data_IF_351208769231
#
_entry.id   IF_351208769231
#
_cell.length_a   1.000
_cell.length_b   1.000
_cell.length_c   1.000
_cell.angle_alpha   90.00
_cell.angle_beta   90.00
_cell.angle_gamma   90.00
#
_symmetry.space_group_name_H-M   'P 1'
#
loop_
_entity.id
_entity.type
_entity.pdbx_description
1 polymer ?
#
# COMPACT_ATOMS: atom_id res chain seq x y z
N UNK A 1 -1.23 -7.95 40.90
CA UNK A 1 -1.84 -6.81 41.91
C UNK A 1 -3.04 -7.35 41.32
N UNK A 2 -4.12 -7.27 42.53
CA UNK A 2 -5.66 -8.30 42.69
C UNK A 2 -6.37 -6.88 41.99
N UNK A 3 -6.95 -7.30 40.85
CA UNK A 3 -7.87 -6.32 40.05
C UNK A 3 -9.33 -6.71 40.78
N UNK A 4 -9.62 -6.52 42.05
CA UNK A 4 -10.90 -6.51 42.56
C UNK A 4 -11.59 -5.16 42.68
N UNK A 5 -12.76 -5.32 41.21
CA UNK A 5 -13.66 -4.48 41.08
C UNK A 5 -13.99 -3.24 42.16
N UNK A 6 -13.62 -2.48 42.14
CA UNK A 6 -14.54 -1.45 43.23
C UNK A 6 -16.23 -1.45 43.03
N UNK A 7 -17.16 -1.90 43.49
CA UNK A 7 -18.27 -2.39 43.55
C UNK A 7 -18.83 -0.85 42.57
N UNK A 8 -19.88 -0.77 41.83
CA UNK A 8 -20.76 0.01 41.49
C UNK A 8 -19.72 0.94 40.13
N UNK A 9 -18.24 0.41 39.60
CA UNK A 9 -18.27 0.45 38.33
C UNK A 9 -18.89 1.37 37.35
N UNK A 10 -18.88 1.80 36.72
CA UNK A 10 -19.90 2.48 35.72
C UNK A 10 -19.42 1.85 34.44
N UNK A 11 -18.30 1.40 34.01
CA UNK A 11 -17.77 1.29 32.64
C UNK A 11 -17.47 -0.28 32.68
N UNK A 12 -18.14 -0.96 33.69
CA UNK A 12 -17.60 -2.65 34.14
C UNK A 12 -18.14 -3.21 32.72
N UNK A 13 -19.04 -3.38 31.71
CA UNK A 13 -19.50 -3.59 30.75
C UNK A 13 -19.00 -3.23 29.79
N UNK A 14 -17.80 -2.23 29.59
CA UNK A 14 -16.99 -1.66 28.87
C UNK A 14 -15.67 -2.79 28.92
N UNK A 15 -15.54 -3.56 29.83
CA UNK A 15 -13.94 -4.29 30.02
C UNK A 15 -14.17 -5.27 29.38
N UNK A 16 -12.65 -5.35 28.59
CA UNK A 16 -12.32 -6.62 28.53
C UNK A 16 -12.20 -7.30 29.24
N UNK A 17 -12.59 -8.48 29.24
CA UNK A 17 -12.10 -10.07 29.90
C UNK A 17 -10.63 -10.19 29.79
N UNK A 18 -9.30 -10.18 30.71
CA UNK A 18 -8.26 -10.50 31.00
C UNK A 18 -8.48 -11.90 30.11
N UNK A 19 -7.26 -11.92 29.30
CA UNK A 19 -6.50 -12.70 28.39
C UNK A 19 -5.62 -13.88 28.96
N UNK A 20 -6.22 -14.99 29.35
CA UNK A 20 -5.38 -16.22 29.58
C UNK A 20 -3.84 -15.97 28.94
N UNK A 21 -2.56 -15.88 29.56
CA UNK A 21 -1.27 -15.95 28.84
C UNK A 21 -0.85 -17.48 28.66
N UNK A 22 -2.35 -18.39 29.18
CA UNK A 22 -1.67 -19.89 28.42
C UNK A 22 -2.11 -20.03 26.86
N UNK A 23 -3.19 -19.09 26.77
CA UNK A 23 -3.81 -19.62 25.29
C UNK A 23 -3.54 -18.29 24.42
N UNK A 24 -2.73 -17.08 24.58
CA UNK A 24 -2.42 -15.82 23.99
C UNK A 24 -2.05 -16.51 22.62
N UNK A 25 -1.40 -17.47 22.28
CA UNK A 25 -0.68 -17.98 21.06
C UNK A 25 -1.78 -18.33 20.11
N UNK A 26 -2.72 -18.88 20.80
CA UNK A 26 -4.16 -19.84 20.04
C UNK A 26 -4.88 -19.16 19.40
N UNK A 27 -4.45 -18.55 18.11
CA UNK A 27 -5.80 -18.07 17.30
C UNK A 27 -6.99 -18.99 16.89
N UNK A 28 -8.25 -17.99 16.43
CA UNK A 28 -9.52 -18.75 15.99
C UNK A 28 -8.80 -19.16 14.67
N UNK A 29 -9.45 -20.96 14.60
CA UNK A 29 -9.44 -21.22 13.37
C UNK A 29 -10.69 -20.90 12.72
N UNK A 30 -11.95 -20.74 13.43
CA UNK A 30 -12.91 -20.48 12.94
C UNK A 30 -12.99 -19.41 11.82
N UNK A 31 -13.46 -19.45 10.90
CA UNK A 31 -13.33 -18.18 9.64
C UNK A 31 -14.73 -17.78 9.82
N UNK A 32 -14.66 -17.02 10.81
CA UNK A 32 -15.85 -15.62 11.75
C UNK A 32 -15.32 -14.21 10.92
N UNK A 33 -15.50 -14.58 9.23
CA UNK A 33 -15.97 -13.53 8.55
C UNK A 33 -14.43 -12.66 8.61
N UNK A 34 -14.90 -10.92 8.58
CA UNK A 34 -13.78 -10.38 9.06
C UNK A 34 -12.89 -10.25 10.06
N UNK A 35 -11.87 -10.63 10.53
CA UNK A 35 -11.20 -11.05 11.46
C UNK A 35 -10.34 -9.85 11.50
N UNK A 36 -10.16 -9.32 12.83
CA UNK A 36 -9.12 -8.34 13.01
C UNK A 36 -8.09 -8.25 12.49
N UNK A 37 -7.21 -9.53 12.56
CA UNK A 37 -6.32 -9.06 11.52
C UNK A 37 -5.96 -9.28 10.03
N UNK A 38 -7.50 -9.64 9.58
CA UNK A 38 -7.53 -9.55 7.87
C UNK A 38 -8.19 -7.87 7.61
N UNK A 39 -8.80 -7.55 8.22
CA UNK A 39 -8.76 -6.30 8.66
C UNK A 39 -7.70 -5.49 8.93
N UNK A 40 -7.02 -5.19 9.72
CA UNK A 40 -5.25 -4.96 9.83
C UNK A 40 -4.83 -5.08 8.36
N UNK A 41 -4.83 -6.15 8.22
CA UNK A 41 -4.12 -6.56 6.74
C UNK A 41 -4.84 -5.52 5.27
N UNK A 42 -6.06 -5.83 5.27
CA UNK A 42 -6.45 -5.12 3.84
C UNK A 42 -6.59 -3.34 4.29
N UNK A 43 -6.36 -3.41 5.53
CA UNK A 43 -5.78 -1.67 6.08
C UNK A 43 -4.96 -1.28 5.61
N UNK A 44 -3.75 -2.16 5.84
CA UNK A 44 -2.66 -1.63 5.75
C UNK A 44 -1.84 -1.72 3.73
N UNK A 45 -2.84 -2.55 3.30
CA UNK A 45 -2.94 -2.56 1.91
C UNK A 45 -3.97 -0.80 1.25
N UNK A 46 -4.78 -0.35 1.78
CA UNK A 46 -5.80 0.50 1.38
C UNK A 46 -4.37 1.72 1.74
N UNK A 47 -3.47 1.29 2.69
CA UNK A 47 -2.65 2.77 2.95
C UNK A 47 -1.65 2.53 2.35
N UNK A 48 -0.95 1.70 1.89
CA UNK A 48 0.05 0.99 0.73
C UNK A 48 -0.34 1.59 -0.40
N UNK A 49 -1.36 1.14 -0.90
CA UNK A 49 -2.14 1.66 -2.19
C UNK A 49 -3.08 2.57 -2.35
N UNK A 50 -2.92 3.90 -1.83
CA UNK A 50 -3.51 5.22 -2.24
C UNK A 50 -4.28 5.36 -3.39
N UNK A 51 -5.60 6.10 -3.09
CA UNK A 51 -6.08 6.80 -4.78
C UNK A 51 -6.82 7.77 -3.51
N UNK A 52 -5.91 8.99 -4.01
CA UNK A 52 -7.09 10.30 -3.50
C UNK A 52 -8.02 10.13 -4.32
N UNK A 53 -9.19 10.83 -3.87
CA UNK A 53 -10.07 11.10 -4.46
C UNK A 53 -9.89 12.34 -5.61
N UNK A 54 -10.50 12.22 -6.60
CA UNK A 54 -10.37 13.03 -7.88
C UNK A 54 -9.15 12.75 -8.71
N UNK A 55 -8.31 11.72 -7.85
CA UNK A 55 -7.09 10.92 -9.13
C UNK A 55 -7.25 9.96 -9.20
N UNK A 56 -6.96 9.76 -11.27
CA UNK A 56 -7.23 8.61 -12.07
C UNK A 56 -6.19 7.38 -11.90
N UNK A 57 -4.91 7.83 -10.75
CA UNK A 57 -3.90 6.32 -10.62
C UNK A 57 -3.50 6.74 -9.17
N UNK A 58 -3.28 5.38 -8.93
CA UNK A 58 -2.56 4.57 -7.94
C UNK A 58 -1.44 5.69 -7.19
N UNK A 59 -1.07 5.49 -5.60
CA UNK A 59 -0.01 5.99 -5.29
C UNK A 59 0.57 5.31 -4.05
N UNK A 60 1.56 4.68 -4.80
CA UNK A 60 2.37 3.15 -4.17
C UNK A 60 3.49 4.40 -3.09
N UNK A 61 3.44 3.22 -1.77
CA UNK A 61 4.51 3.85 -1.07
C UNK A 61 5.95 3.16 -1.36
N UNK A 62 6.94 3.46 -0.66
CA UNK A 62 8.55 3.31 -1.43
C UNK A 62 8.47 2.00 -0.75
N UNK A 63 7.91 1.75 0.66
CA UNK A 63 8.10 0.28 0.92
C UNK A 63 7.20 -0.61 -0.21
N UNK A 64 6.71 -0.65 -0.71
CA UNK A 64 6.13 -1.40 -1.49
C UNK A 64 7.34 -2.39 -2.67
N UNK A 65 7.56 -0.88 -3.14
CA UNK A 65 8.56 -1.45 -4.23
C UNK A 65 9.97 -1.65 -3.62
N UNK A 66 10.63 -1.54 -2.48
CA UNK A 66 10.94 -2.11 -2.06
C UNK A 66 10.82 -3.51 -1.73
N UNK A 67 10.31 -3.95 -0.84
CA UNK A 67 9.76 -5.06 -1.03
C UNK A 67 9.43 -6.19 -2.17
N UNK A 68 8.95 -5.10 -3.33
CA UNK A 68 9.03 -6.29 -4.87
C UNK A 68 10.32 -6.38 -5.67
N UNK A 69 11.01 -5.58 -5.23
CA UNK A 69 13.06 -5.73 -5.79
C UNK A 69 13.51 -6.58 -5.01
N UNK A 70 13.10 -6.61 -3.91
CA UNK A 70 13.62 -7.46 -2.72
C UNK A 70 13.15 -8.70 -2.61
N UNK A 71 12.52 -9.11 -3.68
CA UNK A 71 11.90 -10.54 -4.02
C UNK A 71 12.55 -10.75 -5.28
N UNK A 72 12.33 -10.14 -6.02
CA UNK A 72 13.04 -9.90 -7.86
C UNK A 72 14.75 -10.49 -7.21
N UNK A 73 15.72 -9.78 -6.49
CA UNK A 73 16.85 -10.10 -6.26
C UNK A 73 17.21 -11.89 -5.76
N UNK A 74 17.53 -12.52 -6.52
CA UNK A 74 18.06 -14.25 -6.04
C UNK A 74 18.94 -14.14 -4.47
N UNK A 75 18.37 -15.09 -3.28
CA UNK A 75 18.64 -15.16 -2.70
C UNK A 75 19.90 -15.58 -2.78
N UNK A 76 20.96 -14.75 -1.92
CA UNK A 76 22.16 -14.94 -1.87
C UNK A 76 22.44 -16.29 -1.07
N UNK A 77 23.39 -17.32 -1.92
CA UNK A 77 23.42 -18.77 -1.32
C UNK A 77 25.46 -18.03 -0.88
N UNK A 78 25.38 -18.75 -0.05
CA UNK A 78 26.40 -18.35 1.20
C UNK A 78 27.25 -19.69 0.08
N UNK A 79 28.83 -18.96 0.22
CA UNK A 79 29.95 -19.36 -0.01
C UNK A 79 30.03 -20.88 -0.02
N UNK A 80 29.92 -21.08 0.98
CA UNK A 80 29.49 -22.57 1.83
C UNK A 80 28.53 -23.31 1.64
N UNK A 81 27.63 -22.75 0.31
CA UNK A 81 26.81 -23.51 -0.13
C UNK A 81 25.50 -23.41 0.68
N UNK A 82 25.53 -23.34 1.93
CA UNK A 82 24.52 -22.51 2.56
C UNK A 82 23.54 -21.13 1.75
N UNK A 83 22.33 -21.38 2.33
CA UNK A 83 21.52 -20.59 2.45
C UNK A 83 21.75 -19.15 3.57
N UNK A 84 21.71 -17.83 3.25
CA UNK A 84 21.60 -16.91 3.70
C UNK A 84 20.65 -17.12 4.91
N UNK A 85 19.65 -16.99 5.08
CA UNK A 85 18.36 -17.50 6.10
C UNK A 85 18.12 -19.33 6.40
N UNK A 86 18.48 -19.96 7.60
CA UNK A 86 18.68 -21.30 7.01
C UNK A 86 17.08 -22.07 7.30
N UNK A 87 16.12 -21.46 6.73
CA UNK A 87 14.59 -21.91 6.21
C UNK A 87 14.58 -21.30 5.38
N UNK A 88 15.28 -20.84 4.46
CA UNK A 88 14.99 -20.68 3.01
C UNK A 88 14.49 -21.38 1.79
N UNK A 89 14.78 -22.92 2.25
CA UNK A 89 14.94 -24.31 1.74
C UNK A 89 13.67 -24.52 2.13
N UNK A 90 13.12 -24.24 2.96
CA UNK A 90 11.79 -25.16 3.69
C UNK A 90 10.45 -23.91 3.22
N UNK A 91 10.94 -23.05 2.80
CA UNK A 91 10.09 -22.04 2.28
C UNK A 91 9.39 -22.12 0.86
N UNK A 92 8.25 -23.18 1.29
CA UNK A 92 7.96 -24.23 -0.01
C UNK A 92 6.72 -23.26 -0.87
N UNK A 93 6.58 -23.68 -1.86
CA UNK A 93 5.38 -23.05 -2.54
C UNK A 93 3.95 -22.33 -2.21
N UNK A 94 3.96 -22.65 -0.74
CA UNK A 94 2.87 -22.54 -0.21
C UNK A 94 3.00 -21.23 0.58
N UNK A 95 4.34 -20.22 0.28
CA UNK A 95 4.28 -18.90 0.60
C UNK A 95 4.23 -18.61 0.07
N UNK A 96 4.00 -19.22 -1.87
CA UNK A 96 4.24 -17.97 -2.81
C UNK A 96 2.97 -18.83 -3.68
N UNK A 97 1.89 -19.65 -3.11
CA UNK A 97 0.59 -19.79 -3.86
C UNK A 97 -0.86 -18.72 -3.50
N UNK A 98 -0.76 -18.19 -2.69
CA UNK A 98 -2.03 -17.22 -2.39
C UNK A 98 -1.47 -15.53 -2.31
N UNK A 99 -0.76 -15.48 -3.28
CA UNK A 99 -1.15 -14.13 -4.18
C UNK A 99 -0.78 -14.03 -5.93
N UNK A 100 -1.24 -13.51 -6.31
CA UNK A 100 -1.90 -13.23 -7.82
C UNK A 100 -0.03 -12.49 -7.94
N UNK A 101 1.19 -12.71 -8.29
CA UNK A 101 2.23 -11.61 -7.85
C UNK A 101 2.38 -10.34 -8.23
N UNK A 102 1.59 -9.36 -7.69
CA UNK A 102 1.80 -8.01 -8.13
C UNK A 102 2.85 -7.99 -8.71
N UNK A 103 3.12 -7.54 -10.16
CA UNK A 103 4.52 -7.29 -10.95
C UNK A 103 4.07 -5.28 -11.38
N UNK A 104 5.24 -5.31 -10.68
CA UNK A 104 5.94 -3.72 -10.99
C UNK A 104 6.56 -3.20 -12.19
N UNK A 105 6.00 -2.79 -13.44
CA UNK A 105 7.09 -2.13 -14.54
C UNK A 105 7.43 -0.62 -13.31
N UNK A 106 8.69 -0.98 -12.89
CA UNK A 106 9.40 0.59 -12.48
C UNK A 106 9.64 1.73 -13.95
N UNK A 107 9.44 2.75 -14.24
CA UNK A 107 9.65 3.69 -15.47
C UNK A 107 9.66 5.15 -14.66
N UNK A 108 11.22 5.57 -15.36
CA UNK A 108 11.99 6.83 -14.94
C UNK A 108 11.65 7.81 -15.69
N UNK A 109 10.60 8.53 -15.32
CA UNK A 109 10.66 9.79 -15.82
C UNK A 109 11.14 10.96 -16.44
N UNK A 110 12.49 10.85 -15.69
CA UNK A 110 13.38 12.01 -15.68
C UNK A 110 14.37 12.20 -17.41
N UNK A 111 15.33 13.10 -16.88
CA UNK A 111 16.05 13.24 -18.38
C UNK A 111 17.25 12.18 -18.31
N UNK A 112 17.69 12.04 -19.44
CA UNK A 112 18.51 10.94 -19.62
C UNK A 112 20.13 10.86 -18.56
N UNK A 113 20.08 12.29 -18.58
CA UNK A 113 21.80 12.57 -17.83
C UNK A 113 21.31 11.98 -16.19
N UNK A 114 20.23 12.41 -15.74
CA UNK A 114 19.47 11.80 -14.43
C UNK A 114 19.64 10.47 -14.28
N UNK A 115 18.84 9.66 -15.16
CA UNK A 115 18.87 8.01 -15.53
C UNK A 115 20.46 7.67 -14.75
N UNK A 116 20.85 7.93 -16.39
CA UNK A 116 22.68 7.52 -15.73
C UNK A 116 23.34 7.62 -14.55
N UNK A 117 22.85 8.55 -13.90
CA UNK A 117 23.87 9.01 -13.22
C UNK A 117 23.19 8.10 -11.76
N UNK A 118 21.86 7.78 -11.05
CA UNK A 118 21.22 6.79 -11.15
C UNK A 118 20.00 6.51 -11.04
N UNK A 119 19.47 5.61 -10.79
CA UNK A 119 18.27 4.95 -11.09
C UNK A 119 17.95 3.57 -10.41
N UNK A 120 16.36 3.55 -10.45
CA UNK A 120 15.75 2.54 -9.14
C UNK A 120 16.39 0.72 -9.85
N UNK A 121 16.88 -0.20 -9.22
CA UNK A 121 17.07 -1.43 -10.16
C UNK A 121 16.29 -2.14 -11.23
N UNK A 122 16.40 -2.39 -11.80
CA UNK A 122 14.99 -2.39 -12.61
C UNK A 122 14.32 -1.83 -13.34
N UNK A 123 14.47 -0.25 -13.80
CA UNK A 123 13.65 0.51 -13.90
C UNK A 123 14.15 0.94 -15.44
N UNK A 124 13.24 1.37 -16.52
CA UNK A 124 13.54 1.80 -17.50
C UNK A 124 13.44 3.03 -17.57
N UNK A 125 14.03 3.87 -18.31
CA UNK A 125 13.94 5.06 -18.87
C UNK A 125 12.46 5.76 -20.21
N UNK A 126 12.30 6.39 -19.67
CA UNK A 126 10.87 6.98 -20.83
C UNK A 126 11.20 8.54 -20.66
N UNK A 127 11.36 9.08 -21.99
CA UNK A 127 11.20 10.93 -21.37
C UNK A 127 9.98 11.12 -21.64
N UNK A 128 9.26 12.35 -20.93
CA UNK A 128 7.96 12.63 -21.02
C UNK A 128 7.69 13.22 -21.72
N UNK A 129 8.14 13.82 -22.72
CA UNK A 129 7.88 14.11 -24.25
C UNK A 129 7.29 12.91 -24.94
N UNK A 130 7.99 11.91 -25.15
CA UNK A 130 6.89 10.69 -25.88
C UNK A 130 5.47 10.46 -25.36
N UNK A 131 4.79 11.19 -24.13
CA UNK A 131 3.72 10.77 -24.04
C UNK A 131 2.63 11.65 -24.63
N UNK A 132 3.25 12.48 -25.56
CA UNK A 132 2.69 13.57 -26.29
C UNK A 132 2.23 13.00 -27.85
N UNK A 133 3.30 12.10 -28.06
CA UNK A 133 3.84 11.57 -29.38
C UNK A 133 2.11 10.86 -29.59
N UNK A 134 1.80 11.27 -31.29
CA UNK A 134 0.45 10.95 -31.87
C UNK A 134 0.89 9.20 -32.33
N UNK A 135 2.08 8.60 -32.46
CA UNK A 135 2.51 7.29 -32.86
C UNK A 135 3.54 6.59 -31.78
N UNK A 136 3.24 6.17 -31.36
CA UNK A 136 3.79 4.50 -30.61
C UNK A 136 4.22 5.77 -29.28
N UNK A 137 3.15 6.15 -29.05
CA UNK A 137 3.28 7.11 -27.56
C UNK A 137 4.13 6.06 -26.21
N UNK A 138 4.28 4.74 -26.54
CA UNK A 138 4.83 4.20 -25.09
C UNK A 138 5.65 2.96 -25.44
N UNK A 139 6.25 2.81 -24.82
CA UNK A 139 6.97 1.78 -24.97
C UNK A 139 6.59 0.09 -24.86
N UNK A 140 7.52 -0.81 -25.70
CA UNK A 140 7.09 -2.12 -25.74
C UNK A 140 6.31 -2.78 -24.48
N UNK A 141 7.15 -2.78 -23.65
CA UNK A 141 7.03 -3.44 -22.05
C UNK A 141 5.68 -2.30 -21.51
N UNK A 142 5.35 -1.32 -21.59
CA UNK A 142 3.69 -0.71 -21.16
C UNK A 142 2.74 -1.86 -21.83
N UNK A 143 3.39 -2.05 -23.41
CA UNK A 143 1.84 -2.28 -24.13
C UNK A 143 2.07 -3.80 -23.09
N UNK A 144 3.10 -4.76 -22.68
CA UNK A 144 2.76 -5.80 -21.91
C UNK A 144 2.08 -5.99 -20.85
N UNK A 145 1.98 -4.66 -19.88
CA UNK A 145 1.58 -4.41 -18.56
C UNK A 145 -0.23 -3.75 -18.72
N UNK A 146 -0.21 -3.19 -19.93
CA UNK A 146 -1.40 -2.37 -20.01
C UNK A 146 -2.76 -3.07 -19.90
N UNK A 147 -3.78 -2.38 -18.53
CA UNK A 147 -5.02 -3.05 -18.35
C UNK A 147 -5.03 -4.57 -17.94
N UNK A 148 -3.96 -5.08 -17.35
CA UNK A 148 -3.78 -6.26 -16.81
C UNK A 148 -4.03 -6.38 -15.75
N UNK A 149 -5.05 -7.15 -14.94
CA UNK A 149 -4.80 -7.19 -13.32
C UNK A 149 -3.51 -7.70 -12.88
N UNK A 150 -3.48 -7.62 -11.69
CA UNK A 150 -1.70 -7.93 -10.61
C UNK A 150 -0.75 -7.45 -11.51
N UNK A 151 -0.72 -6.06 -12.56
CA UNK A 151 0.19 -5.61 -13.38
C UNK A 151 0.29 -4.23 -12.96
N UNK A 152 0.95 -3.40 -12.77
CA UNK A 152 1.33 -2.03 -12.55
C UNK A 152 2.13 -1.31 -13.19
N UNK A 153 1.94 -0.44 -13.83
CA UNK A 153 2.88 0.50 -14.48
C UNK A 153 3.04 1.79 -13.61
N UNK A 154 4.58 1.87 -12.74
CA UNK A 154 4.84 2.46 -11.82
C UNK A 154 5.66 3.58 -12.51
N UNK A 155 5.31 4.65 -12.32
CA UNK A 155 6.12 5.77 -12.66
C UNK A 155 6.72 6.67 -11.95
N UNK A 156 7.61 7.18 -12.14
CA UNK A 156 8.59 7.87 -10.84
C UNK A 156 9.39 9.01 -11.30
N UNK A 157 9.75 10.13 -10.78
CA UNK A 157 10.30 11.59 -11.02
C UNK A 157 11.24 11.80 -9.71
N UNK A 158 12.06 12.79 -9.26
CA UNK A 158 12.62 13.33 -8.67
C UNK A 158 11.86 13.93 -7.50
N UNK A 159 10.43 14.30 -7.49
CA UNK A 159 9.51 14.91 -6.88
C UNK A 159 8.06 14.26 -7.76
N UNK A 160 7.15 14.64 -6.85
CA UNK A 160 6.01 13.27 -7.28
C UNK A 160 4.98 14.43 -8.29
N UNK A 161 5.19 15.72 -8.05
CA UNK A 161 4.42 16.65 -9.11
C UNK A 161 4.50 16.33 -10.81
N UNK A 162 5.54 16.33 -11.22
CA UNK A 162 5.86 15.92 -12.50
C UNK A 162 5.24 15.05 -13.00
N UNK A 163 5.22 13.87 -12.17
CA UNK A 163 4.31 12.55 -12.55
C UNK A 163 3.22 12.36 -12.79
N UNK A 164 2.69 13.23 -11.58
CA UNK A 164 0.82 13.06 -11.33
C UNK A 164 0.62 14.29 -12.99
N UNK A 165 1.08 15.05 -13.56
CA UNK A 165 0.29 15.60 -14.68
C UNK A 165 0.82 14.59 -16.08
N UNK A 166 1.85 13.69 -15.99
CA UNK A 166 2.29 12.39 -16.83
C UNK A 166 1.06 10.97 -16.57
N UNK A 167 0.96 10.90 -15.45
CA UNK A 167 0.01 9.66 -15.04
C UNK A 167 -1.39 10.05 -15.52
N UNK A 168 -2.18 11.69 -15.43
CA UNK A 168 -3.37 11.73 -16.00
C UNK A 168 -3.01 11.76 -17.49
N UNK A 169 -2.15 12.19 -18.22
CA UNK A 169 -2.22 12.27 -19.63
C UNK A 169 -1.93 10.32 -20.36
N UNK A 170 -1.51 9.72 -19.39
CA UNK A 170 -0.83 8.20 -19.46
C UNK A 170 -2.79 7.50 -19.46
N UNK A 171 -3.01 7.86 -18.35
CA UNK A 171 -4.74 7.90 -18.29
C UNK A 171 -5.49 8.24 -19.16
N UNK A 172 -5.80 9.49 -20.11
CA UNK A 172 -6.84 9.51 -20.99
C UNK A 172 -6.02 9.22 -22.11
N UNK A 173 -4.86 8.57 -22.35
CA UNK A 173 -4.43 7.55 -23.52
C UNK A 173 -4.97 5.76 -23.35
N UNK A 174 -5.72 5.78 -22.10
CA UNK A 174 -6.05 4.70 -22.05
C UNK A 174 -5.24 3.34 -21.08
N UNK A 175 -4.79 3.65 -20.29
CA UNK A 175 -3.95 3.06 -19.27
C UNK A 175 -4.82 3.20 -18.02
N UNK A 176 -5.23 2.47 -17.85
CA UNK A 176 -6.13 2.51 -16.53
C UNK A 176 -5.15 1.71 -15.33
N UNK A 177 -4.23 1.51 -15.43
CA UNK A 177 -3.42 0.18 -14.09
C UNK A 177 -1.81 1.29 -14.02
N UNK A 178 -2.43 2.20 -13.94
CA UNK A 178 -0.97 3.54 -13.29
C UNK A 178 -0.51 3.74 -12.04
N UNK A 179 0.34 3.59 -11.52
CA UNK A 179 0.90 3.92 -10.29
C UNK A 179 2.03 4.97 -10.04
N UNK A 180 2.11 5.82 -9.33
CA UNK A 180 3.03 6.64 -8.74
C UNK A 180 3.80 6.67 -7.50
N UNK A 181 5.02 6.40 -7.88
CA UNK A 181 5.95 6.93 -6.18
C UNK A 181 5.58 7.47 -5.37
N UNK A 182 4.82 7.69 -4.48
CA UNK A 182 4.58 8.65 -3.23
C UNK A 182 6.08 9.14 -2.56
N UNK A 183 6.16 10.37 -2.78
CA UNK A 183 7.51 11.07 -2.67
C UNK A 183 8.64 11.16 -3.50
N UNK A 184 8.57 10.54 -4.40
CA UNK A 184 9.64 10.25 -5.68
C UNK A 184 10.82 9.45 -5.52
N UNK A 185 11.70 9.66 -6.00
CA UNK A 185 12.79 9.52 -5.80
C UNK A 185 13.77 9.81 -4.92
N UNK A 186 13.60 11.11 -4.45
CA UNK A 186 14.24 11.65 -3.50
C UNK A 186 13.85 10.73 -2.34
N UNK A 187 12.77 10.49 -1.90
CA UNK A 187 11.97 9.38 -0.31
C UNK A 187 12.38 8.09 -0.55
N UNK A 188 12.76 7.49 -1.89
CA UNK A 188 13.46 6.41 -1.75
C UNK A 188 14.93 5.65 -1.72
N UNK A 189 15.97 6.97 -2.09
CA UNK A 189 17.03 7.54 -1.95
C UNK A 189 17.45 7.60 -0.37
N UNK A 190 16.78 7.61 0.42
CA UNK A 190 16.74 8.34 1.94
C UNK A 190 16.45 6.75 2.41
N UNK A 191 15.54 5.76 2.40
CA UNK A 191 15.10 4.50 2.85
C UNK A 191 16.35 3.41 2.18
N UNK A 192 16.07 3.60 0.90
CA UNK A 192 16.43 2.42 0.10
C UNK A 192 17.93 2.48 -1.08
N UNK A 193 18.54 3.21 -0.45
CA UNK A 193 19.77 3.27 -0.85
C UNK A 193 20.30 2.31 -1.69
N UNK A 194 20.18 0.62 -1.31
CA UNK A 194 20.97 -0.16 -1.76
C UNK A 194 20.17 -1.06 -2.75
N UNK A 195 18.54 -0.50 -3.13
CA UNK A 195 18.49 -0.57 -4.51
C UNK A 195 19.01 0.35 -5.21
N UNK A 196 19.28 1.04 -5.23
CA UNK A 196 20.24 2.01 -6.63
C UNK A 196 21.05 1.29 -7.27
N UNK A 197 21.12 2.03 -8.22
CA UNK A 197 22.61 1.52 -9.10
C UNK A 197 23.71 2.01 -8.44
N UNK A 198 23.25 3.22 -8.60
CA UNK A 198 24.49 3.93 -8.22
C UNK A 198 24.25 5.23 -7.24
N UNK A 199 25.28 5.70 -6.55
CA UNK A 199 25.19 6.82 -5.61
C UNK A 199 24.21 7.86 -5.40
N UNK A 200 23.53 7.54 -5.09
CA UNK A 200 21.63 8.88 -5.12
C UNK A 200 22.86 10.70 -5.26
N UNK A 201 21.82 11.14 -6.30
CA UNK A 201 22.47 12.73 -6.31
C UNK A 201 22.00 13.26 -4.80
N UNK A 202 21.17 12.83 -3.94
CA UNK A 202 20.69 13.52 -2.95
C UNK A 202 21.45 13.56 -2.15
N UNK A 203 21.81 14.69 -0.79
CA UNK A 203 22.46 13.89 0.00
C UNK A 203 21.42 13.45 0.87
N UNK A 204 21.79 12.28 1.62
CA UNK A 204 21.24 11.43 2.48
C UNK A 204 20.99 12.15 4.26
N UNK A 205 19.81 12.68 4.29
CA UNK A 205 19.04 13.66 5.46
C UNK A 205 18.98 12.67 6.68
N UNK A 206 19.26 12.52 7.89
CA UNK A 206 18.86 11.67 9.03
C UNK A 206 17.36 12.40 9.37
N UNK A 207 16.54 11.26 8.89
CA UNK A 207 15.20 11.49 9.13
C UNK A 207 15.05 11.85 10.56
N UNK A 208 13.82 12.39 11.25
CA UNK A 208 13.55 12.49 12.57
C UNK A 208 12.37 11.35 12.81
N UNK A 209 12.29 10.29 13.00
CA UNK A 209 11.80 9.68 12.95
C UNK A 209 10.65 9.35 13.93
N UNK A 210 10.31 10.61 14.56
CA UNK A 210 9.49 11.17 16.06
C UNK A 210 8.35 11.39 14.90
N UNK A 211 8.94 12.66 14.06
CA UNK A 211 7.99 13.25 13.07
C UNK A 211 7.43 12.40 12.05
N UNK A 212 8.06 11.41 11.89
CA UNK A 212 8.03 10.40 10.69
C UNK A 212 6.50 9.54 11.29
N UNK A 213 6.52 9.02 12.06
CA UNK A 213 5.67 8.20 13.09
C UNK A 213 4.23 9.06 13.37
N UNK A 214 4.53 10.67 13.74
CA UNK A 214 3.43 11.55 13.86
C UNK A 214 2.50 12.03 12.61
N UNK A 215 3.51 11.49 11.85
CA UNK A 215 3.13 11.68 10.54
C UNK A 215 1.96 11.16 9.56
N UNK A 216 2.69 9.91 9.71
CA UNK A 216 1.91 8.22 9.68
C UNK A 216 0.75 8.27 10.76
N UNK A 217 0.58 8.36 11.12
CA UNK A 217 -0.38 8.37 12.93
C UNK A 217 -1.69 9.29 12.35
N UNK A 218 -0.92 10.45 11.97
CA UNK A 218 -1.94 11.86 11.62
C UNK A 218 -2.63 11.26 10.26
N UNK A 219 -1.91 10.99 9.63
CA UNK A 219 -2.27 10.48 7.74
C UNK A 219 -3.32 9.00 7.86
N UNK A 220 -2.94 8.15 9.02
CA UNK A 220 -3.63 7.07 9.05
C UNK A 220 -5.00 7.58 9.81
N UNK A 221 -5.11 8.67 10.86
CA UNK A 221 -6.03 9.40 11.47
C UNK A 221 -7.12 9.29 10.72
N UNK A 222 -6.67 10.53 9.29
CA UNK A 222 -7.21 11.35 8.85
C UNK A 222 -8.15 10.23 7.69
N UNK A 223 -7.71 9.05 7.18
CA UNK A 223 -7.97 7.96 6.62
C UNK A 223 -9.03 6.93 7.50
N UNK A 224 -8.68 7.14 8.77
CA UNK A 224 -9.79 6.77 9.61
C UNK A 224 -10.89 7.11 9.79
N UNK A 225 -10.94 8.46 9.92
CA UNK A 225 -12.30 9.44 9.65
C UNK A 225 -12.80 9.70 8.58
N UNK A 226 -12.54 9.66 7.31
CA UNK A 226 -13.04 9.53 5.75
C UNK A 226 -13.72 8.04 5.88
N UNK A 227 -13.34 6.62 6.59
CA UNK A 227 -13.39 5.55 5.89
C UNK A 227 -15.24 5.26 7.15
N UNK A 228 -14.95 6.17 8.31
CA UNK A 228 -16.50 6.23 9.35
C UNK A 228 -17.69 6.79 8.91
N UNK A 229 -17.33 8.01 8.31
CA UNK A 229 -18.29 9.06 7.78
C UNK A 229 -18.91 8.58 6.51
N UNK A 230 -18.35 7.89 5.89
CA UNK A 230 -19.19 6.98 4.94
C UNK A 230 -20.21 6.01 4.73
N UNK A 231 -20.53 5.40 6.16
CA UNK A 231 -21.62 4.72 6.62
C UNK A 231 -23.07 5.37 6.76
N UNK A 232 -23.71 5.50 5.58
CA UNK A 232 -25.11 6.06 5.67
C UNK A 232 -25.69 5.12 6.74
N UNK A 233 -26.62 5.75 7.57
CA UNK A 233 -27.26 4.71 8.67
C UNK A 233 -28.23 4.67 7.51
N UNK A 234 -28.53 3.17 8.08
CA UNK A 234 -28.98 2.09 7.86
C UNK A 234 -30.93 3.01 7.97
N UNK A 235 -31.51 3.14 7.39
CA UNK A 235 -32.57 3.83 7.46
C UNK A 235 -33.57 3.34 9.32
N UNK A 236 -33.71 3.53 9.74
CA UNK A 236 -34.11 2.88 11.17
C UNK A 236 -36.09 2.86 10.18
N UNK A 237 -36.38 1.74 9.71
CA UNK A 237 -37.51 1.37 9.52
C UNK A 237 -38.52 2.40 10.42
N UNK A 238 -39.48 3.24 9.75
CA UNK A 238 -40.64 3.76 9.96
C UNK A 238 -41.87 2.38 10.62
N UNK A 239 -41.52 1.45 11.59
CA UNK A 239 -42.77 0.90 11.62
C UNK A 239 -43.82 1.70 13.16
N UNK A 240 -43.95 2.68 13.20
CA UNK A 240 -44.45 3.23 14.01
C UNK A 240 -45.69 4.19 13.23
N UNK A 241 -46.44 3.61 12.58
CA UNK A 241 -47.88 3.96 11.95
C UNK A 241 -48.89 3.22 12.00
N UNK A 242 -49.28 2.37 13.26
CA UNK A 242 -50.98 2.08 13.67
C UNK A 242 -51.32 3.15 15.01
N UNK A 243 -52.11 3.54 14.82
CA UNK A 243 -53.38 3.36 15.22
C UNK A 243 -54.39 4.83 15.01
N UNK A 244 -55.52 4.36 14.27
CA UNK A 244 -57.09 5.32 14.31
C UNK A 244 -57.59 4.54 12.90
N UNK A 245 -58.12 3.42 13.42
CA UNK A 245 -59.59 2.64 12.82
C UNK A 245 -60.61 3.36 13.86
N UNK A 246 -61.52 4.38 13.70
CA UNK A 246 -62.70 4.87 14.30
C UNK A 246 -63.42 4.36 13.30
N UNK A 247 -64.32 2.84 13.69
CA UNK A 247 -64.95 2.66 13.11
C UNK A 247 -66.58 2.60 14.23
N UNK A 248 -67.35 3.38 13.91
CA UNK A 248 -68.53 3.48 14.77
C UNK A 248 -69.69 2.58 14.32
N UNK A 249 -69.76 1.37 15.58
CA UNK A 249 -70.92 1.07 15.82
C UNK A 249 -71.38 0.14 16.72
#
# INVERSE_FOLDING_TARGET
MSINPTIGDKDILQRRTSANPKYDSVQAVVESGMTAKLAEYMRNIKIKTKRQPGELFQRLRVDVIAAFLSRQEPKSVLEDGGFARPMDEYGGPENAIDKAAISYLLIDCREVEHYEACHIKTALHYPKIKVHHSTNPFLPEMYAYKNKENRYIVLYDMEEEAVVNLANTMFQKGIDNVAIIAGGLREFAQDYADFLTARPPVPIVPRDWRMKRRAEEATQARSEARTSMSHKPKGLSSSLARSSRKGTF
#
